data_IF_300095304720
#
_entry.id   IF_300095304720
#
_cell.length_a   1.000
_cell.length_b   1.000
_cell.length_c   1.000
_cell.angle_alpha   90.00
_cell.angle_beta   90.00
_cell.angle_gamma   90.00
#
_symmetry.space_group_name_H-M   'P 1'
#
loop_
_entity.id
_entity.type
_entity.pdbx_description
1 polymer ?
#
# COMPACT_ATOMS: atom_id res chain seq x y z
N UNK A 1 16.74 -19.52 -14.48
CA UNK A 1 15.26 -18.93 -13.58
C UNK A 1 14.42 -19.51 -13.66
N UNK A 2 13.08 -20.23 -13.21
CA UNK A 2 12.27 -19.98 -13.67
C UNK A 2 10.70 -18.70 -14.05
N UNK A 3 10.03 -18.84 -15.08
CA UNK A 3 9.35 -17.84 -15.01
C UNK A 3 8.20 -17.69 -14.12
N UNK A 4 7.98 -17.78 -13.09
CA UNK A 4 7.43 -17.48 -11.21
C UNK A 4 9.09 -16.72 -11.10
N UNK A 5 10.18 -17.15 -10.99
CA UNK A 5 11.10 -16.64 -9.67
C UNK A 5 11.65 -15.16 -10.72
N UNK A 6 11.18 -14.99 -12.15
CA UNK A 6 11.57 -14.13 -12.85
C UNK A 6 10.12 -12.83 -12.22
N UNK A 7 8.67 -13.12 -12.24
CA UNK A 7 7.47 -12.68 -11.63
C UNK A 7 7.86 -11.74 -9.99
N UNK A 8 8.22 -12.86 -9.36
CA UNK A 8 8.38 -12.58 -7.98
C UNK A 8 8.97 -11.41 -8.08
N UNK A 9 10.76 -11.64 -8.50
CA UNK A 9 11.77 -10.65 -8.63
C UNK A 9 11.43 -9.65 -9.16
N UNK A 10 10.38 -9.35 -10.29
CA UNK A 10 10.62 -8.21 -10.39
C UNK A 10 8.75 -7.61 -10.22
N UNK A 11 8.18 -8.07 -8.73
CA UNK A 11 7.03 -7.80 -8.51
C UNK A 11 7.63 -6.05 -7.96
N UNK A 12 6.21 -5.42 -7.93
CA UNK A 12 5.93 -4.16 -7.04
C UNK A 12 5.95 -4.66 -5.14
N UNK A 13 5.81 -6.32 -5.06
CA UNK A 13 6.12 -6.15 -3.50
C UNK A 13 7.18 -6.81 -3.36
N UNK A 14 7.89 -7.57 -4.24
CA UNK A 14 9.61 -7.18 -3.59
C UNK A 14 9.99 -5.90 -3.64
N UNK A 15 10.10 -5.06 -4.38
CA UNK A 15 10.18 -3.78 -4.85
C UNK A 15 10.08 -2.46 -3.64
N UNK A 16 8.88 -3.38 -2.97
CA UNK A 16 8.40 -1.89 -1.67
C UNK A 16 9.56 -2.55 -0.80
N UNK A 17 10.41 -3.79 -0.59
CA UNK A 17 11.43 -4.59 0.44
C UNK A 17 10.93 -3.98 1.82
N UNK A 18 11.14 -3.12 2.78
CA UNK A 18 10.87 -3.09 3.92
C UNK A 18 9.80 -2.06 4.82
N UNK A 19 8.50 -2.77 4.91
CA UNK A 19 6.96 -2.24 4.76
C UNK A 19 7.42 -1.45 5.86
N UNK A 20 7.67 -0.94 7.05
CA UNK A 20 7.96 -0.44 8.27
C UNK A 20 7.73 0.95 7.96
N UNK A 21 6.44 1.91 7.97
CA UNK A 21 7.08 3.15 8.06
C UNK A 21 6.39 4.08 6.58
N UNK A 22 6.76 3.20 5.10
CA UNK A 22 6.18 2.99 4.01
C UNK A 22 4.91 3.73 3.75
N UNK A 23 4.68 4.86 2.65
CA UNK A 23 3.82 5.33 2.61
C UNK A 23 2.94 4.53 1.15
N UNK A 24 1.63 3.76 0.81
CA UNK A 24 1.48 3.37 0.21
C UNK A 24 -0.17 4.15 -0.37
N UNK A 25 -0.60 3.76 -2.07
CA UNK A 25 -1.88 4.15 -1.89
C UNK A 25 -2.86 2.84 -1.92
N UNK A 26 -3.86 2.96 -0.98
CA UNK A 26 -4.97 1.80 -1.00
C UNK A 26 -5.94 2.49 -1.40
N UNK A 27 -6.80 1.38 -1.27
CA UNK A 27 -8.39 1.73 -2.03
C UNK A 27 -9.17 1.35 -0.31
N UNK A 28 -10.48 1.72 0.14
CA UNK A 28 -11.12 1.54 0.60
C UNK A 28 -12.00 -0.06 0.01
N UNK A 29 -12.14 -1.12 0.23
CA UNK A 29 -12.95 -2.21 -0.35
C UNK A 29 -14.09 -2.50 0.22
N UNK A 30 -14.25 -1.99 1.89
CA UNK A 30 -15.38 -2.36 2.25
C UNK A 30 -15.42 -1.63 3.44
N UNK A 31 -16.72 -1.25 4.56
CA UNK A 31 -16.71 -0.51 5.81
C UNK A 31 -17.57 -0.78 6.66
N UNK A 32 -17.50 -1.11 7.60
CA UNK A 32 -18.20 -1.51 8.94
C UNK A 32 -18.19 -0.47 9.68
N UNK A 33 -19.54 0.40 10.00
CA UNK A 33 -19.62 1.44 11.04
C UNK A 33 -18.48 2.86 10.73
N UNK A 34 -17.49 2.60 11.70
CA UNK A 34 -16.59 3.35 11.04
C UNK A 34 -15.00 2.88 10.61
N UNK A 35 -15.19 1.34 10.59
CA UNK A 35 -14.04 0.55 10.21
C UNK A 35 -13.77 0.66 8.74
N UNK A 36 -12.93 1.06 8.34
CA UNK A 36 -12.45 1.25 6.56
C UNK A 36 -11.45 -0.16 6.59
N UNK A 37 -11.94 -0.91 5.59
CA UNK A 37 -10.97 -2.06 4.89
C UNK A 37 -10.33 -1.52 3.92
N UNK A 38 -9.01 -1.70 3.57
CA UNK A 38 -8.22 -0.82 2.97
C UNK A 38 -7.41 -2.29 2.19
N UNK A 39 -7.35 -2.08 0.94
CA UNK A 39 -6.77 -3.07 0.19
C UNK A 39 -5.87 -2.32 -0.67
N UNK A 40 -4.35 -2.56 -0.15
CA UNK A 40 -2.86 -1.72 -0.97
C UNK A 40 -2.27 -2.85 -2.02
N UNK A 41 -2.65 -4.39 -2.40
CA UNK A 41 -2.10 -5.17 -2.74
C UNK A 41 -1.50 -6.28 -2.63
N UNK A 42 -1.78 -6.28 -0.82
CA UNK A 42 -0.86 -7.28 -0.29
C UNK A 42 -1.86 -8.31 0.50
N UNK A 43 -1.66 -9.39 1.22
CA UNK A 43 -2.06 -10.60 1.65
C UNK A 43 -3.60 -10.29 2.70
N UNK A 44 -3.65 -9.31 3.27
CA UNK A 44 -4.01 -8.85 3.75
C UNK A 44 -4.84 -7.29 4.18
N UNK A 45 -6.00 -7.14 4.46
CA UNK A 45 -6.43 -5.51 3.78
C UNK A 45 -5.80 -4.97 5.71
N UNK A 46 -5.64 -3.52 5.46
CA UNK A 46 -5.44 -2.97 6.89
C UNK A 46 -6.71 -2.02 7.08
N UNK A 47 -7.08 -2.18 8.44
CA UNK A 47 -8.23 -2.01 8.81
C UNK A 47 -8.10 -0.65 9.47
N UNK A 48 -8.78 0.45 9.02
CA UNK A 48 -8.15 2.07 9.64
C UNK A 48 -9.48 2.61 10.57
N UNK A 49 -9.77 2.98 11.24
CA UNK A 49 -10.69 4.08 11.75
C UNK A 49 -10.63 5.25 10.53
N UNK A 50 -12.15 5.61 10.25
CA UNK A 50 -12.73 6.52 9.56
C UNK A 50 -12.29 7.90 9.94
N UNK A 51 -11.26 8.67 9.36
CA UNK A 51 -10.95 9.83 10.04
C UNK A 51 -12.20 10.97 10.04
N UNK A 52 -12.05 11.79 11.15
CA UNK A 52 -12.77 12.83 11.45
C UNK A 52 -13.24 14.08 10.69
N UNK A 53 -12.00 14.68 9.82
CA UNK A 53 -11.83 15.35 9.14
C UNK A 53 -12.46 15.00 7.90
N UNK A 54 -13.48 15.32 6.69
CA UNK A 54 -13.81 15.29 5.52
C UNK A 54 -14.14 13.52 5.86
N UNK A 55 -14.62 13.15 7.12
CA UNK A 55 -15.59 11.73 6.81
C UNK A 55 -16.49 11.09 5.95
N UNK A 56 -17.35 12.01 5.18
CA UNK A 56 -18.07 11.64 4.21
C UNK A 56 -17.38 11.46 3.00
N UNK A 57 -15.87 11.46 2.66
CA UNK A 57 -15.21 11.13 1.52
C UNK A 57 -14.14 10.03 1.66
N UNK A 58 -14.39 9.30 2.63
CA UNK A 58 -13.72 8.10 3.19
C UNK A 58 -14.90 7.23 2.72
N UNK A 59 -15.31 6.78 1.19
CA UNK A 59 -16.49 5.33 0.85
C UNK A 59 -15.73 4.79 0.27
N UNK A 60 -16.40 3.61 0.06
CA UNK A 60 -15.86 2.29 -0.65
C UNK A 60 -15.71 2.84 -2.07
N UNK A 61 -14.32 2.35 -2.33
CA UNK A 61 -14.02 2.74 -3.93
C UNK A 61 -12.83 4.31 -3.54
N UNK A 62 -13.35 5.05 -3.08
CA UNK A 62 -12.49 5.83 -2.54
C UNK A 62 -10.09 5.57 -2.49
N UNK A 63 -9.99 6.05 -3.08
CA UNK A 63 -8.26 5.63 -2.84
C UNK A 63 -7.83 6.51 -1.47
N UNK A 64 -6.89 6.12 -0.95
CA UNK A 64 -6.23 6.72 0.11
C UNK A 64 -4.72 6.66 0.73
N UNK A 65 -3.81 7.76 1.21
CA UNK A 65 -2.61 7.21 1.31
C UNK A 65 -2.36 6.66 2.49
N UNK A 66 -1.88 5.44 2.98
CA UNK A 66 -1.72 4.96 3.94
C UNK A 66 -0.40 5.13 4.72
N UNK A 67 0.39 4.97 5.71
CA UNK A 67 1.24 4.51 6.06
C UNK A 67 1.55 3.08 6.65
N UNK A 68 2.01 2.20 6.16
CA UNK A 68 2.04 0.85 6.74
C UNK A 68 3.34 0.79 7.72
N UNK A 69 2.87 -0.80 8.42
CA UNK A 69 3.84 -0.80 9.92
C UNK A 69 4.17 -2.11 10.02
N UNK A 70 2.94 -3.24 9.46
CA UNK A 70 3.32 -4.87 9.30
C UNK A 70 1.91 -4.73 7.99
N UNK A 71 2.36 -6.03 7.62
CA UNK A 71 1.33 -6.16 6.61
C UNK A 71 0.52 -8.10 6.78
N UNK A 72 1.16 -8.74 8.15
CA UNK A 72 0.31 -9.25 9.13
C UNK A 72 0.31 -8.90 10.28
N UNK A 73 -0.26 -8.32 11.50
CA UNK A 73 -0.13 -8.63 12.73
C UNK A 73 -0.25 -9.92 13.45
N UNK A 74 0.84 -10.77 13.67
CA UNK A 74 0.66 -12.04 14.37
C UNK A 74 2.03 -11.81 15.48
N UNK A 75 1.38 -12.62 16.75
CA UNK A 75 2.24 -12.91 17.82
C UNK A 75 2.20 -13.91 18.32
N UNK A 76 3.17 -14.18 18.57
CA UNK A 76 3.54 -15.53 19.82
C UNK A 76 3.11 -15.35 20.88
N UNK A 77 2.33 -15.92 21.71
CA UNK A 77 2.09 -15.73 23.39
C UNK A 77 2.63 -17.20 24.00
N UNK A 78 2.88 -16.89 24.98
CA UNK A 78 3.14 -17.84 26.16
C UNK A 78 2.60 -19.10 26.51
N UNK A 79 3.09 -20.09 26.38
CA UNK A 79 1.90 -21.51 26.10
C UNK A 79 1.98 -21.72 24.79
N UNK A 80 1.49 -20.88 23.67
CA UNK A 80 1.27 -21.36 22.54
C UNK A 80 2.62 -21.70 21.24
N UNK A 81 2.13 -23.09 20.71
CA UNK A 81 3.17 -23.49 19.92
C UNK A 81 3.50 -22.96 18.23
N UNK A 82 2.29 -22.01 18.63
CA UNK A 82 2.14 -21.20 17.14
C UNK A 82 1.80 -19.99 17.12
N UNK A 83 2.26 -19.09 16.29
CA UNK A 83 1.69 -17.80 16.16
C UNK A 83 0.11 -17.55 15.83
N UNK A 84 -0.42 -16.43 16.62
CA UNK A 84 -1.73 -16.28 16.55
C UNK A 84 -1.93 -15.00 15.52
N UNK A 85 -2.61 -14.97 14.76
CA UNK A 85 -2.82 -13.96 13.37
C UNK A 85 -4.17 -13.05 13.76
N UNK A 86 -4.24 -12.00 13.60
CA UNK A 86 -5.33 -11.30 13.13
C UNK A 86 -5.91 -11.17 11.66
N UNK A 87 -5.23 -11.46 10.95
CA UNK A 87 -5.77 -11.76 9.46
C UNK A 87 -6.00 -10.50 9.17
N UNK A 88 -5.12 -9.13 9.43
CA UNK A 88 -5.42 -8.01 9.30
C UNK A 88 -3.71 -7.85 9.31
N UNK A 89 -3.26 -6.40 8.14
CA UNK A 89 -2.65 -5.57 8.31
C UNK A 89 -2.49 -4.19 9.44
N UNK A 90 -1.44 -3.69 9.96
CA UNK A 90 -1.40 -2.61 10.90
C UNK A 90 -0.90 -1.24 10.05
N UNK A 91 -1.93 -0.18 9.95
CA UNK A 91 -1.69 0.82 8.91
C UNK A 91 -2.35 2.14 9.75
N UNK A 92 -1.99 3.15 9.65
CA UNK A 92 -2.86 4.55 9.56
C UNK A 92 -2.92 4.91 8.03
N UNK A 93 -4.30 5.73 8.38
CA UNK A 93 -4.62 7.08 7.06
C UNK A 93 -4.17 7.88 7.32
N UNK A 94 -3.02 8.63 6.33
CA UNK A 94 -2.51 10.16 6.18
C UNK A 94 -3.52 10.94 5.34
N UNK A 95 -4.32 10.11 4.80
CA UNK A 95 -5.70 11.02 4.04
C UNK A 95 -6.45 10.48 2.79
N UNK A 96 -6.87 11.60 1.99
CA UNK A 96 -7.62 10.64 0.03
C UNK A 96 -6.20 11.16 -0.51
N UNK A 97 -6.13 10.07 -1.38
CA UNK A 97 -4.92 9.81 -2.67
C UNK A 97 -6.09 10.91 -3.81
N UNK A 98 -6.00 11.41 -4.47
CA UNK A 98 -6.03 12.06 -5.91
C UNK A 98 -5.57 11.50 -6.53
N UNK A 99 -4.91 11.00 -7.84
CA UNK A 99 -4.52 11.50 -8.83
C UNK A 99 -4.12 12.90 -9.21
N UNK A 100 -2.81 13.88 -9.62
CA UNK A 100 -2.73 14.89 -10.07
C UNK A 100 -2.93 14.84 -11.57
N UNK A 101 -4.49 15.10 -11.81
CA UNK A 101 -5.03 15.26 -13.12
C UNK A 101 -3.93 16.61 -13.83
N UNK A 102 -2.59 16.27 -14.18
CA UNK A 102 -2.06 17.72 -14.99
C UNK A 102 -2.93 17.55 -16.28
N UNK A 103 -3.32 18.39 -16.63
CA UNK A 103 -3.98 18.96 -17.90
C UNK A 103 -3.42 18.10 -19.12
N UNK A 104 -3.81 16.74 -19.56
CA UNK A 104 -3.55 17.04 -21.04
C UNK A 104 -2.14 15.79 -21.00
N UNK A 105 -1.80 14.74 -19.85
CA UNK A 105 -0.64 13.52 -20.02
C UNK A 105 -1.23 12.74 -18.99
N UNK A 106 -1.87 11.39 -19.04
CA UNK A 106 -2.21 10.23 -18.31
C UNK A 106 -0.80 9.61 -18.45
N UNK A 107 0.03 9.84 -17.18
CA UNK A 107 1.46 9.05 -16.65
C UNK A 107 0.90 7.74 -16.38
N UNK A 108 0.93 7.17 -17.44
CA UNK A 108 0.28 5.24 -16.92
C UNK A 108 2.17 5.33 -16.40
N UNK A 109 2.22 5.02 -15.06
CA UNK A 109 4.06 4.66 -15.13
C UNK A 109 4.16 3.48 -15.62
N UNK A 110 4.98 3.17 -16.88
CA UNK A 110 5.17 2.10 -17.74
C UNK A 110 6.80 2.21 -17.48
N UNK A 111 7.09 1.09 -16.47
CA UNK A 111 8.77 0.87 -16.16
C UNK A 111 8.90 0.23 -17.61
N UNK A 112 9.87 1.15 -18.53
CA UNK A 112 10.80 0.94 -19.68
C UNK A 112 11.92 0.33 -18.73
N UNK A 113 12.37 -1.04 -19.24
CA UNK A 113 14.30 -1.10 -19.06
C UNK A 113 14.26 -0.72 -20.09
N UNK A 114 15.96 0.12 -19.64
CA UNK A 114 17.02 0.14 -20.74
C UNK A 114 17.76 -1.48 -21.15
N UNK A 115 18.31 -2.09 -22.14
CA UNK A 115 18.30 -2.66 -22.38
C UNK A 115 19.84 -3.00 -22.03
N UNK A 116 20.70 -2.13 -21.32
CA UNK A 116 21.65 -2.29 -20.41
C UNK A 116 21.51 -2.21 -18.57
N UNK A 117 19.62 -2.38 -18.62
CA UNK A 117 20.00 -3.35 -16.67
C UNK A 117 20.08 -2.08 -15.68
N UNK A 118 20.25 -0.95 -16.06
CA UNK A 118 20.23 0.58 -14.87
C UNK A 118 19.36 1.55 -14.39
N UNK A 119 18.83 1.51 -13.55
CA UNK A 119 17.76 1.58 -12.58
C UNK A 119 18.15 3.14 -12.59
N UNK A 120 17.37 3.86 -13.17
CA UNK A 120 17.41 5.44 -12.82
C UNK A 120 15.98 5.94 -12.07
N UNK A 121 16.45 6.56 -10.78
CA UNK A 121 15.30 7.01 -9.85
C UNK A 121 15.61 8.50 -10.27
N UNK A 122 14.28 8.72 -10.71
CA UNK A 122 14.12 10.21 -11.31
C UNK A 122 13.74 10.93 -9.65
N UNK A 123 15.22 11.81 -8.91
CA UNK A 123 14.28 12.75 -8.03
C UNK A 123 13.60 13.69 -7.74
N UNK A 124 12.48 13.72 -6.83
CA UNK A 124 11.52 14.76 -7.22
C UNK A 124 12.15 16.05 -7.07
N UNK A 125 12.05 17.51 -7.67
CA UNK A 125 12.66 18.26 -7.22
C UNK A 125 11.70 18.65 -5.95
N UNK A 126 12.51 18.86 -4.85
CA UNK A 126 11.68 19.82 -3.84
C UNK A 126 11.31 21.16 -4.19
N UNK A 127 10.50 22.19 -4.79
CA UNK A 127 10.09 23.36 -4.90
C UNK A 127 8.71 23.64 -4.73
N UNK A 128 8.50 24.44 -3.17
CA UNK A 128 7.84 25.20 -3.02
C UNK A 128 5.91 24.97 -2.66
#
# INVERSE_FOLDING_TARGET
MSLFAKLFRYSKFVELGSVNGQKIVGRIVHRVNDDLYIDFGCKFNAVCKRPKKDSEKYVIGSNVLIRIFDTELSERFLGSKNDLTLLEADAIIIGLYSPKTIAGKTYRGTNTYSEKGEFKQRTIAENL
#
